data_IF_933717945170
#
_entry.id   IF_933717945170
#
_cell.length_a   1.000
_cell.length_b   1.000
_cell.length_c   1.000
_cell.angle_alpha   90.00
_cell.angle_beta   90.00
_cell.angle_gamma   90.00
#
_symmetry.space_group_name_H-M   'P 1'
#
loop_
_entity.id
_entity.type
_entity.pdbx_description
1 polymer ?
#
# COMPACT_ATOMS: atom_id res chain seq x y z
N UNK A 1 6.61 2.83 -23.04
CA UNK A 1 7.19 3.64 -22.19
C UNK A 1 6.43 3.22 -20.82
N UNK A 2 7.21 2.47 -19.99
CA UNK A 2 6.58 1.97 -18.77
C UNK A 2 5.85 2.93 -18.18
N UNK A 3 4.79 3.21 -17.69
CA UNK A 3 4.31 4.43 -16.71
C UNK A 3 5.31 4.22 -14.91
N UNK A 4 6.06 4.85 -15.00
CA UNK A 4 6.49 4.97 -14.06
C UNK A 4 5.62 4.81 -12.65
N UNK A 5 5.27 3.67 -12.71
CA UNK A 5 3.91 3.44 -11.45
C UNK A 5 4.77 3.97 -10.11
N UNK A 6 4.11 5.42 -9.32
CA UNK A 6 5.35 6.03 -8.22
C UNK A 6 4.04 5.53 -6.95
N UNK A 7 3.96 4.21 -7.28
CA UNK A 7 3.27 3.11 -5.68
C UNK A 7 4.41 2.72 -4.97
N UNK A 8 4.17 2.62 -3.77
CA UNK A 8 4.84 2.51 -2.22
C UNK A 8 3.78 1.16 -2.11
N UNK A 9 4.50 0.23 -2.19
CA UNK A 9 3.99 -1.21 -1.57
C UNK A 9 4.91 -1.83 -0.47
N UNK A 10 4.06 -1.70 1.01
CA UNK A 10 4.64 -2.43 2.05
C UNK A 10 3.55 -3.33 2.54
N UNK A 11 4.67 -4.26 3.48
CA UNK A 11 3.93 -4.78 4.76
C UNK A 11 4.15 -4.47 6.03
N UNK A 12 2.98 -4.50 6.54
CA UNK A 12 3.24 -3.66 7.84
C UNK A 12 2.68 -4.87 9.05
N UNK A 13 3.16 -5.58 10.26
CA UNK A 13 2.51 -6.16 11.35
C UNK A 13 1.82 -5.49 12.19
N UNK A 14 0.46 -5.54 12.19
CA UNK A 14 0.10 -4.75 13.11
C UNK A 14 -1.68 -5.26 13.14
N UNK A 15 -2.48 -5.16 14.44
CA UNK A 15 -3.53 -6.38 14.60
C UNK A 15 -4.82 -5.84 15.01
N UNK A 16 -4.51 -4.54 13.37
CA UNK A 16 -5.98 -4.22 12.73
C UNK A 16 -5.61 -3.36 11.62
N UNK A 17 -6.72 -3.23 10.53
CA UNK A 17 -7.02 -2.45 9.63
C UNK A 17 -6.31 -1.12 10.00
N UNK A 18 -7.15 -0.29 11.13
CA UNK A 18 -6.96 0.95 11.34
C UNK A 18 -5.74 0.70 12.14
N UNK A 19 -4.56 -0.01 12.41
CA UNK A 19 -3.69 0.53 12.71
C UNK A 19 -2.73 0.48 11.53
N UNK A 20 -2.42 0.01 10.58
CA UNK A 20 -2.36 -0.50 9.39
C UNK A 20 -2.26 0.75 8.51
N UNK A 21 -3.87 1.16 8.32
CA UNK A 21 -4.28 2.64 7.80
C UNK A 21 -3.82 3.80 8.43
N UNK A 22 -3.21 3.70 10.07
CA UNK A 22 -2.42 4.94 10.62
C UNK A 22 -0.68 4.81 10.12
N UNK A 23 -0.54 3.68 10.06
CA UNK A 23 0.90 3.58 9.86
C UNK A 23 1.30 3.81 8.67
N UNK A 24 0.42 3.60 7.49
CA UNK A 24 0.14 4.22 6.67
C UNK A 24 -0.12 5.41 6.21
N UNK A 25 -1.07 6.47 6.71
CA UNK A 25 -0.68 7.94 6.47
C UNK A 25 0.27 8.10 7.74
N UNK A 26 0.82 7.82 8.13
CA UNK A 26 2.36 8.11 9.26
C UNK A 26 3.19 8.45 8.22
N UNK A 27 3.21 7.13 7.18
CA UNK A 27 4.49 6.94 5.94
C UNK A 27 4.42 8.25 5.45
N UNK A 28 2.96 8.19 4.58
CA UNK A 28 2.68 9.34 3.24
C UNK A 28 3.37 10.50 3.89
N UNK A 29 3.23 10.94 5.43
CA UNK A 29 3.50 12.82 5.90
C UNK A 29 4.56 12.33 5.53
N UNK A 30 5.26 11.49 6.47
CA UNK A 30 6.18 11.54 7.12
C UNK A 30 8.00 11.80 5.46
N UNK A 31 7.65 10.59 4.51
CA UNK A 31 8.29 10.22 3.41
C UNK A 31 8.00 10.94 2.23
N UNK A 32 6.13 11.13 2.23
CA UNK A 32 5.57 11.57 0.74
C UNK A 32 5.19 13.16 1.13
N UNK A 33 5.38 13.52 2.09
CA UNK A 33 4.45 14.72 2.59
C UNK A 33 3.49 14.86 2.33
N UNK A 34 2.34 13.87 2.43
CA UNK A 34 1.36 13.81 2.15
C UNK A 34 0.77 13.87 0.87
N UNK A 35 1.80 13.56 -0.16
CA UNK A 35 1.67 13.41 -1.46
C UNK A 35 0.67 12.42 -2.39
N UNK A 36 0.41 11.36 -1.50
CA UNK A 36 0.30 10.24 -1.93
C UNK A 36 -1.59 10.22 -1.51
N UNK A 37 -2.44 10.64 -2.35
CA UNK A 37 -3.61 10.76 -2.59
C UNK A 37 -4.46 9.17 -2.47
N UNK A 38 -3.95 7.82 -2.27
CA UNK A 38 -4.65 6.76 -2.30
C UNK A 38 -4.50 6.28 -1.25
N UNK A 39 -4.69 5.37 -0.53
CA UNK A 39 -4.10 4.65 0.33
C UNK A 39 -5.09 2.66 0.42
N UNK A 40 -4.07 2.16 0.32
CA UNK A 40 -5.26 0.70 -0.02
C UNK A 40 -4.46 -0.06 0.91
N UNK A 41 -5.40 -0.76 2.03
CA UNK A 41 -5.20 -1.78 2.81
C UNK A 41 -5.55 -3.11 2.52
N UNK A 42 -4.79 -4.39 2.73
CA UNK A 42 -5.67 -5.37 2.30
C UNK A 42 -4.76 -6.34 3.41
N UNK A 43 -5.37 -7.17 4.25
CA UNK A 43 -5.42 -8.28 5.25
C UNK A 43 -4.51 -9.58 4.56
N UNK A 44 -3.08 -9.75 4.52
CA UNK A 44 -2.67 -10.77 4.29
C UNK A 44 -2.91 -12.08 5.12
N UNK A 45 -2.49 -12.34 6.79
CA UNK A 45 -2.32 -12.88 7.82
C UNK A 45 -2.97 -12.08 8.77
N UNK A 46 -3.41 -12.86 9.94
CA UNK A 46 -3.63 -12.77 11.68
C UNK A 46 -3.41 -11.26 11.81
N UNK A 47 -2.12 -11.26 11.29
CA UNK A 47 -1.71 -10.01 11.76
C UNK A 47 -0.79 -8.78 10.63
N UNK A 48 -0.43 -8.95 9.88
CA UNK A 48 -0.15 -8.79 8.67
C UNK A 48 -0.99 -8.38 7.99
N UNK A 49 -0.67 -6.47 7.37
CA UNK A 49 -1.11 -6.00 6.02
C UNK A 49 -0.35 -5.21 5.39
N UNK A 50 -1.35 -5.46 4.00
CA UNK A 50 -0.28 -4.81 2.35
C UNK A 50 -0.85 -3.97 2.76
N UNK A 51 0.17 -2.55 2.69
CA UNK A 51 -0.37 -1.06 2.66
C UNK A 51 0.40 -0.81 1.10
N UNK A 52 -1.10 0.22 0.28
CA UNK A 52 -0.23 0.45 -0.85
C UNK A 52 -0.82 1.93 -1.02
N UNK A 53 0.27 3.06 -0.97
CA UNK A 53 0.25 3.98 -1.07
C UNK A 53 0.56 4.44 -2.59
N UNK A 54 -0.91 5.50 -3.53
CA UNK A 54 -0.49 6.10 -4.56
C UNK A 54 -1.37 6.82 -4.67
N UNK A 55 -0.73 7.26 -5.87
CA UNK A 55 -1.10 8.72 -6.08
C UNK A 55 -2.93 8.91 -6.72
N UNK A 56 -3.52 7.86 -7.79
CA UNK A 56 -4.64 7.41 -7.17
C UNK A 56 -5.27 6.26 -7.46
N UNK A 57 -6.60 5.40 -7.95
CA UNK A 57 -6.90 4.44 -7.65
C UNK A 57 -6.29 3.34 -8.14
N UNK A 58 -6.11 3.72 -10.14
CA UNK A 58 -5.64 2.67 -10.91
C UNK A 58 -4.30 1.99 -10.47
N UNK A 59 -3.58 2.55 -9.69
CA UNK A 59 -2.27 2.33 -10.17
C UNK A 59 -2.07 1.53 -8.15
N UNK A 60 -3.17 2.02 -7.36
CA UNK A 60 -3.23 1.08 -6.13
C UNK A 60 -3.80 -0.48 -6.85
N UNK A 61 -4.69 -0.36 -7.72
CA UNK A 61 -4.93 -1.53 -8.13
C UNK A 61 -3.78 -2.39 -8.66
N UNK A 62 -3.19 -1.83 -9.71
CA UNK A 62 -2.09 -2.55 -11.01
C UNK A 62 -1.26 -3.12 -9.66
N UNK A 63 -0.59 -2.14 -8.75
CA UNK A 63 0.38 -2.26 -7.12
C UNK A 63 0.07 -3.80 -6.81
N UNK A 64 -1.53 -4.08 -6.38
CA UNK A 64 -1.91 -5.21 -6.11
C UNK A 64 -1.90 -6.21 -6.80
N UNK A 65 -2.76 -6.33 -8.11
CA UNK A 65 -2.41 -7.08 -8.85
C UNK A 65 -1.10 -7.66 -9.09
N UNK A 66 0.10 -6.74 -9.11
CA UNK A 66 1.16 -7.01 -9.06
C UNK A 66 1.72 -7.75 -7.94
N UNK A 67 1.71 -7.12 -6.77
CA UNK A 67 1.97 -7.92 -5.52
C UNK A 67 1.65 -9.93 -5.83
N UNK A 68 0.06 -9.38 -5.89
CA UNK A 68 -0.20 -10.91 -5.37
C UNK A 68 0.29 -12.00 -6.77
N UNK A 69 0.27 -11.61 -8.12
CA UNK A 69 0.91 -12.27 -8.86
C UNK A 69 2.16 -12.69 -8.59
N UNK A 70 3.23 -12.11 -7.88
CA UNK A 70 4.41 -12.24 -7.50
C UNK A 70 4.65 -12.77 -5.62
N UNK A 71 3.42 -13.10 -5.85
CA UNK A 71 3.04 -13.82 -4.32
C UNK A 71 2.83 -15.15 -4.55
N UNK A 72 2.14 -15.51 -5.21
CA UNK A 72 1.52 -17.01 -5.71
C UNK A 72 2.51 -17.87 -6.57
N UNK A 73 3.83 -17.21 -7.14
CA UNK A 73 5.01 -18.21 -7.39
C UNK A 73 5.89 -18.92 -6.69
#
# INVERSE_FOLDING_TARGET
>A
MTPSINTVTMEVEVHSRDEALKTAQQVNENFFNGAKTYIHTECLSWNEWLVILADNIDDAIQAKEKYFADYED
#
